data_IF_529634200894
#
_entry.id   IF_529634200894
#
_cell.length_a   1.000
_cell.length_b   1.000
_cell.length_c   1.000
_cell.angle_alpha   90.00
_cell.angle_beta   90.00
_cell.angle_gamma   90.00
#
_symmetry.space_group_name_H-M   'P 1'
#
loop_
_entity.id
_entity.type
_entity.pdbx_description
1 polymer ?
#
# COMPACT_ATOMS: atom_id res chain seq x y z
N UNK A 1 -6.75 -10.90 28.83
CA UNK A 1 -7.60 -11.65 27.17
C UNK A 1 -7.07 -11.78 25.94
N UNK A 2 -7.59 -12.33 25.49
CA UNK A 2 -6.83 -12.41 23.75
C UNK A 2 -7.62 -11.80 23.20
N UNK A 3 -6.62 -10.75 21.95
CA UNK A 3 -6.76 -9.93 21.25
C UNK A 3 -8.62 -10.38 20.95
N UNK A 4 -9.60 -9.64 20.27
CA UNK A 4 -11.14 -9.58 20.17
C UNK A 4 -10.78 -10.15 18.61
N UNK A 5 -9.95 -10.18 17.59
CA UNK A 5 -9.56 -10.27 16.47
C UNK A 5 -8.52 -11.02 16.25
N UNK A 6 -7.88 -11.89 15.46
CA UNK A 6 -7.19 -12.69 15.09
C UNK A 6 -6.28 -11.71 13.71
N UNK A 7 -6.57 -11.07 12.82
CA UNK A 7 -6.03 -10.32 12.17
C UNK A 7 -6.05 -10.82 10.53
N UNK A 8 -6.85 -11.57 10.60
CA UNK A 8 -7.22 -12.74 8.93
C UNK A 8 -8.92 -12.79 8.70
N UNK A 9 -9.32 -11.73 9.57
CA UNK A 9 -11.19 -11.64 9.35
C UNK A 9 -11.77 -10.11 8.54
N UNK A 10 -13.06 -10.70 7.88
CA UNK A 10 -13.26 -9.18 7.60
C UNK A 10 -14.10 -8.21 8.22
N UNK A 11 -13.53 -7.64 8.94
CA UNK A 11 -14.00 -6.55 9.94
C UNK A 11 -14.30 -5.39 9.54
N UNK A 12 -14.74 -4.15 9.64
CA UNK A 12 -14.82 -2.48 9.56
C UNK A 12 -13.64 -2.02 10.02
N UNK A 13 -13.39 -1.61 8.74
CA UNK A 13 -11.81 -0.55 8.86
C UNK A 13 -11.64 0.73 10.49
N UNK A 14 -13.21 0.71 11.04
CA UNK A 14 -13.25 1.76 11.97
C UNK A 14 -12.62 0.87 13.49
N UNK A 15 -13.07 -1.11 13.48
CA UNK A 15 -12.18 -1.67 14.58
C UNK A 15 -10.88 -1.92 14.23
N UNK A 16 -10.45 -2.15 12.55
CA UNK A 16 -8.87 -2.14 12.54
C UNK A 16 -8.23 -1.17 13.07
N UNK A 17 -8.43 0.08 12.92
CA UNK A 17 -7.25 1.12 13.08
C UNK A 17 -7.31 1.82 14.53
N UNK A 18 -8.28 0.88 15.20
CA UNK A 18 -8.46 1.78 17.24
C UNK A 18 -6.98 0.93 17.37
N UNK A 19 -6.50 2.00 18.46
CA UNK A 19 -5.32 1.63 19.62
C UNK A 19 -6.21 2.38 20.90
N UNK A 20 -5.67 1.48 21.70
CA UNK A 20 -5.77 1.92 23.14
C UNK A 20 -4.46 3.57 23.85
N UNK A 21 -5.01 4.28 24.12
CA UNK A 21 -3.94 5.38 24.90
C UNK A 21 -3.25 4.75 25.95
N UNK A 22 -2.36 4.68 26.55
CA UNK A 22 -2.08 4.48 26.96
C UNK A 22 -1.11 5.38 28.61
N UNK A 23 -0.90 6.80 27.38
CA UNK A 23 -0.38 8.08 28.47
C UNK A 23 -0.59 9.18 26.81
N UNK A 24 -0.33 10.39 27.14
CA UNK A 24 -0.54 11.81 26.53
C UNK A 24 -0.42 11.51 24.79
N UNK A 25 1.14 10.43 24.99
CA UNK A 25 1.75 9.94 23.82
C UNK A 25 2.44 8.80 23.06
N UNK A 26 1.51 7.91 23.91
CA UNK A 26 1.88 6.74 23.80
C UNK A 26 0.55 5.83 23.46
N UNK A 27 0.90 4.74 22.79
CA UNK A 27 -0.93 3.88 21.97
C UNK A 27 -0.45 2.75 21.91
N UNK A 28 -1.30 1.64 22.00
CA UNK A 28 -1.11 0.50 21.70
C UNK A 28 -2.20 -0.51 21.06
N UNK A 29 -2.01 -1.41 20.01
CA UNK A 29 -2.88 -1.65 19.04
C UNK A 29 -3.58 -2.29 19.97
N UNK A 30 -4.98 -2.31 19.38
CA UNK A 30 -6.02 -3.01 19.81
C UNK A 30 -5.92 -4.29 18.91
N UNK A 31 -6.17 -4.16 17.93
CA UNK A 31 -6.53 -4.78 16.67
C UNK A 31 -5.16 -5.62 16.26
N UNK A 32 -4.73 -7.07 15.98
CA UNK A 32 -3.63 -8.08 15.28
C UNK A 32 -4.27 -7.50 13.78
N UNK A 33 -2.63 -7.45 13.54
CA UNK A 33 -2.43 -7.17 12.02
C UNK A 33 -2.76 -8.33 11.19
N UNK A 34 -2.95 -8.04 10.03
CA UNK A 34 -3.39 -8.63 9.02
C UNK A 34 -1.67 -9.56 8.72
N UNK A 35 -1.74 -10.91 8.49
CA UNK A 35 -1.00 -11.89 8.36
C UNK A 35 -1.13 -12.77 6.71
N UNK A 36 -0.43 -12.22 6.03
CA UNK A 36 -1.03 -13.15 4.80
C UNK A 36 -0.46 -14.34 4.82
N UNK A 37 -1.16 -15.58 4.49
CA UNK A 37 -1.07 -17.06 4.49
C UNK A 37 -1.01 -17.52 6.16
N UNK A 38 -1.55 -16.38 6.73
CA UNK A 38 -1.69 -16.72 8.03
C UNK A 38 -0.92 -16.95 9.15
N UNK A 39 -1.02 -16.92 10.54
CA UNK A 39 -0.04 -16.74 11.44
C UNK A 39 0.97 -17.95 11.56
N UNK A 40 0.52 -19.28 11.35
CA UNK A 40 1.00 -20.41 10.86
C UNK A 40 1.37 -20.52 9.70
N UNK A 41 1.32 -19.84 8.36
CA UNK A 41 1.65 -19.62 7.50
C UNK A 41 3.25 -19.00 7.44
N UNK A 42 4.52 -19.58 6.37
CA UNK A 42 4.92 -18.73 5.92
C UNK A 42 4.77 -17.59 4.83
N UNK A 43 5.26 -16.29 5.21
CA UNK A 43 6.67 -16.38 6.31
C UNK A 43 6.28 -15.73 7.77
N UNK A 44 4.42 -15.30 8.38
CA UNK A 44 4.55 -15.23 9.61
C UNK A 44 4.54 -14.13 9.51
N UNK A 45 4.29 -12.86 8.92
CA UNK A 45 4.98 -11.48 9.47
C UNK A 45 3.68 -10.63 9.30
N UNK A 46 3.49 -9.92 10.63
CA UNK A 46 2.96 -8.67 10.39
C UNK A 46 2.66 -7.54 8.85
N UNK A 47 1.68 -7.49 8.25
CA UNK A 47 1.53 -6.68 7.45
C UNK A 47 1.85 -5.56 7.53
N UNK A 48 2.86 -4.37 6.81
CA UNK A 48 3.38 -3.46 6.57
C UNK A 48 2.40 -2.18 7.16
N UNK A 49 1.40 -2.05 5.60
CA UNK A 49 0.32 -1.35 5.74
C UNK A 49 -0.63 -1.23 7.56
N UNK A 50 -0.46 -2.25 8.28
CA UNK A 50 -0.96 -2.41 9.47
C UNK A 50 -0.12 -1.36 10.16
N UNK A 51 1.18 -1.42 10.35
CA UNK A 51 1.94 -0.74 11.39
C UNK A 51 1.73 0.70 11.02
N UNK A 52 2.19 0.88 9.50
CA UNK A 52 2.05 2.40 9.08
C UNK A 52 0.40 2.93 9.43
N UNK A 53 -0.47 2.62 9.27
CA UNK A 53 -1.71 3.36 9.16
C UNK A 53 -1.49 3.63 10.40
N UNK A 54 -1.71 2.62 11.73
CA UNK A 54 -1.79 3.07 13.15
C UNK A 54 -0.49 4.09 13.41
N UNK A 55 0.63 4.06 12.91
CA UNK A 55 1.52 4.89 13.36
C UNK A 55 0.70 6.17 12.98
N UNK A 56 0.42 6.29 12.05
CA UNK A 56 -0.71 7.81 11.67
C UNK A 56 -1.56 8.19 12.16
N UNK A 57 -2.22 6.67 13.07
CA UNK A 57 -3.47 7.17 13.38
C UNK A 57 -3.37 7.39 14.92
N UNK A 58 -2.03 6.98 15.88
CA UNK A 58 -1.81 7.27 16.64
C UNK A 58 -1.07 8.73 16.33
N UNK A 59 -0.43 9.00 15.24
CA UNK A 59 -0.16 10.51 15.96
C UNK A 59 -1.31 11.55 15.55
N UNK A 60 -2.29 11.30 14.66
CA UNK A 60 -4.20 11.57 14.47
C UNK A 60 -4.42 12.47 16.06
N UNK A 61 -4.18 11.02 17.17
CA UNK A 61 -4.69 11.66 18.52
C UNK A 61 -4.07 12.59 19.00
N UNK A 62 -2.68 12.96 18.59
CA UNK A 62 -2.15 14.08 18.90
C UNK A 62 -2.08 15.49 18.58
N UNK A 63 -2.71 15.68 17.55
CA UNK A 63 -3.30 17.16 17.18
C UNK A 63 -4.39 17.43 17.16
N UNK A 64 -4.79 18.88 17.38
CA UNK A 64 -5.47 19.74 16.95
C UNK A 64 -7.39 19.44 16.11
N UNK A 65 -7.94 19.80 16.49
CA UNK A 65 -9.18 19.37 15.92
C UNK A 65 -8.86 20.13 13.94
N UNK A 66 -8.91 20.02 13.33
CA UNK A 66 -8.87 20.81 11.66
C UNK A 66 -7.77 20.01 10.84
N UNK A 67 -7.00 19.80 11.24
CA UNK A 67 -5.47 19.18 10.56
C UNK A 67 -5.50 17.42 10.23
N UNK A 68 -5.91 17.45 9.10
CA UNK A 68 -5.37 16.55 8.25
C UNK A 68 -3.64 15.95 7.92
N UNK A 69 -3.89 14.67 7.99
CA UNK A 69 -2.81 14.36 7.17
C UNK A 69 -2.62 14.77 5.77
N UNK A 70 -1.50 15.55 5.61
CA UNK A 70 -0.61 15.82 3.72
C UNK A 70 0.61 15.10 3.63
N UNK A 71 1.32 14.39 4.14
CA UNK A 71 2.41 13.15 4.23
C UNK A 71 1.81 12.42 5.26
N UNK A 72 2.65 11.16 4.73
CA UNK A 72 3.31 9.98 6.05
C UNK A 72 4.27 9.54 4.89
N UNK A 73 5.56 9.36 5.68
CA UNK A 73 6.75 8.35 5.33
C UNK A 73 6.89 7.64 6.64
N UNK A 74 7.30 6.07 6.29
CA UNK A 74 7.58 5.22 6.91
C UNK A 74 8.80 4.56 6.74
N UNK A 75 10.04 4.33 7.62
CA UNK A 75 10.85 3.10 7.52
C UNK A 75 10.77 2.10 8.45
N UNK A 76 10.62 0.88 7.32
CA UNK A 76 10.63 -0.73 8.11
C UNK A 76 12.41 -0.60 8.88
N UNK A 77 11.99 -1.82 9.83
CA UNK A 77 13.39 -1.73 10.54
C UNK A 77 13.42 -3.38 10.77
N UNK A 78 12.54 -3.29 11.41
CA UNK A 78 12.51 -5.36 11.78
C UNK A 78 11.06 -5.71 11.63
N UNK A 79 10.79 -6.60 11.19
CA UNK A 79 9.64 -7.91 10.88
C UNK A 79 9.06 -7.90 12.30
N UNK A 80 7.80 -7.63 12.03
CA UNK A 80 6.45 -7.51 13.02
C UNK A 80 6.12 -9.07 13.09
N UNK A 81 6.02 -9.11 14.20
CA UNK A 81 5.33 -10.21 15.10
C UNK A 81 4.18 -10.54 15.10
N UNK A 82 2.93 -11.21 14.09
CA UNK A 82 1.61 -11.22 14.30
C UNK A 82 0.61 -11.33 15.30
N UNK A 83 1.29 -11.73 16.57
CA UNK A 83 0.49 -11.74 17.81
C UNK A 83 0.87 -10.87 19.46
N UNK A 84 2.07 -9.89 18.74
CA UNK A 84 2.88 -8.74 19.95
C UNK A 84 2.20 -7.91 19.37
N UNK A 85 0.59 -7.09 20.60
CA UNK A 85 0.70 -5.63 20.06
C UNK A 85 1.72 -4.65 19.45
N UNK A 86 1.47 -3.60 18.68
CA UNK A 86 2.30 -2.89 18.47
C UNK A 86 2.07 -1.92 19.39
N UNK A 87 3.31 -0.94 20.01
CA UNK A 87 3.44 0.07 20.95
C UNK A 87 4.09 0.98 19.99
N UNK A 88 2.95 2.37 19.94
CA UNK A 88 3.16 4.03 19.01
C UNK A 88 3.75 4.87 20.29
N UNK A 89 4.91 5.42 20.08
CA UNK A 89 5.46 6.26 20.99
C UNK A 89 5.11 7.59 19.59
N UNK A 90 4.57 8.50 20.03
CA UNK A 90 4.39 9.90 19.43
C UNK A 90 5.05 11.08 19.85
N UNK A 91 6.15 11.52 19.41
CA UNK A 91 7.13 12.29 19.26
C UNK A 91 6.29 13.96 18.66
N UNK A 92 6.10 15.41 19.68
CA UNK A 92 5.63 16.13 19.26
C UNK A 92 6.08 17.02 18.86
N UNK A 93 6.70 17.26 17.52
CA UNK A 93 8.02 18.00 16.52
C UNK A 93 7.40 19.69 16.43
N UNK A 94 6.49 19.89 15.99
CA UNK A 94 5.43 20.78 15.65
C UNK A 94 4.47 21.36 15.88
N UNK A 95 3.60 22.12 16.59
CA UNK A 95 2.20 22.42 15.96
C UNK A 95 2.38 24.17 15.72
N UNK A 96 2.22 24.43 14.61
CA UNK A 96 2.31 25.75 13.83
C UNK A 96 0.92 25.79 13.42
N UNK A 97 1.08 26.70 12.77
CA UNK A 97 -0.54 28.05 12.35
C UNK A 97 -1.35 26.79 11.25
N UNK A 98 -0.84 26.27 10.79
CA UNK A 98 -1.21 25.61 9.08
C UNK A 98 -0.60 24.08 9.48
N UNK A 99 0.22 23.86 9.63
CA UNK A 99 1.07 22.60 9.83
C UNK A 99 1.45 21.79 11.03
N UNK A 100 1.50 20.70 11.61
CA UNK A 100 1.78 20.27 12.52
C UNK A 100 2.65 18.85 11.99
N UNK A 101 3.57 18.55 13.04
CA UNK A 101 4.83 17.30 12.43
C UNK A 101 4.69 16.44 13.70
N UNK A 102 4.49 15.24 13.39
CA UNK A 102 4.86 13.78 14.61
C UNK A 102 5.95 12.95 13.87
N UNK A 103 6.79 12.82 14.95
CA UNK A 103 7.71 11.37 14.35
C UNK A 103 7.16 10.33 15.23
N UNK A 104 6.97 9.54 14.95
CA UNK A 104 6.50 8.13 15.76
C UNK A 104 7.34 6.94 15.60
N UNK A 105 7.83 6.40 16.78
CA UNK A 105 8.42 5.34 16.75
C UNK A 105 7.89 4.07 17.30
N UNK A 106 7.67 2.72 16.66
CA UNK A 106 6.74 2.05 16.92
C UNK A 106 7.86 0.76 17.56
N UNK A 107 7.47 -0.22 18.54
CA UNK A 107 8.32 -0.81 19.26
C UNK A 107 6.93 -2.04 19.11
N UNK A 108 8.03 -3.65 19.56
CA UNK A 108 7.80 -4.98 20.03
C UNK A 108 9.08 -4.80 21.04
N UNK A 109 8.34 -6.13 21.38
CA UNK A 109 9.63 -7.36 22.54
C UNK A 109 10.88 -7.06 21.62
N UNK A 110 10.73 -7.29 20.58
CA UNK A 110 12.40 -7.45 19.76
C UNK A 110 12.86 -5.94 18.90
N UNK A 111 12.32 -4.88 19.66
CA UNK A 111 12.87 -3.60 19.58
C UNK A 111 12.04 -2.58 18.67
N UNK A 112 12.76 -1.84 17.99
CA UNK A 112 11.83 -0.60 17.08
C UNK A 112 12.02 -1.33 15.64
N UNK A 113 10.23 -1.63 15.31
CA UNK A 113 10.10 -2.00 14.16
C UNK A 113 10.30 -1.40 13.06
N UNK A 114 9.39 0.25 13.61
CA UNK A 114 9.21 1.00 12.19
C UNK A 114 9.25 2.46 13.24
N UNK A 115 9.72 3.17 12.34
CA UNK A 115 9.83 4.92 12.57
C UNK A 115 8.99 5.31 11.03
N UNK A 116 7.95 6.52 11.71
CA UNK A 116 7.17 7.01 10.75
C UNK A 116 7.19 9.06 11.28
N UNK A 117 7.54 9.44 9.91
CA UNK A 117 7.32 11.28 10.14
C UNK A 117 5.84 11.56 9.70
N UNK A 118 4.60 12.05 10.37
CA UNK A 118 3.54 12.74 10.18
C UNK A 118 3.08 13.75 10.07
N UNK A 119 3.15 13.81 8.52
CA UNK A 119 2.86 16.03 7.90
C UNK A 119 1.50 16.12 8.80
N UNK A 120 1.09 17.01 9.18
CA UNK A 120 -0.67 17.42 9.04
C UNK A 120 -0.46 19.01 8.30
N UNK A 121 -1.57 18.98 7.75
CA UNK A 121 -1.94 20.50 7.15
C UNK A 121 -3.28 20.45 7.87
N UNK A 122 -3.42 22.09 7.93
CA UNK A 122 -5.00 23.06 7.61
C UNK A 122 -5.86 22.35 6.63
N UNK A 123 -7.02 22.80 5.93
CA UNK A 123 -7.82 22.54 4.88
C UNK A 123 -7.50 24.59 4.48
N UNK A 124 -6.76 24.24 3.07
CA UNK A 124 -6.69 25.95 2.46
C UNK A 124 -7.17 26.04 1.20
N UNK A 125 -8.25 26.85 0.78
CA UNK A 125 -8.59 27.04 -0.66
C UNK A 125 -7.37 28.08 -1.33
N UNK A 126 -6.85 27.60 -2.59
CA UNK A 126 -5.62 28.18 -3.61
C UNK A 126 -6.93 28.43 -4.50
N UNK A 127 -6.03 29.31 -5.23
CA UNK A 127 -6.51 29.86 -7.09
C UNK A 127 -5.95 28.78 -8.19
N UNK A 128 -5.16 27.83 -7.13
CA UNK A 128 -4.84 26.80 -8.70
C UNK A 128 -5.03 25.32 -8.22
N UNK A 129 -6.19 24.63 -9.07
CA UNK A 129 -5.96 23.27 -8.80
C UNK A 129 -5.50 22.61 -10.14
N UNK A 130 -4.34 21.68 -9.89
CA UNK A 130 -4.87 20.99 -11.57
C UNK A 130 -3.94 19.99 -11.21
N UNK A 131 -3.98 19.18 -12.57
CA UNK A 131 -3.87 17.04 -12.32
C UNK A 131 -3.49 16.75 -13.80
N UNK A 132 -2.75 16.13 -14.18
CA UNK A 132 -2.72 15.33 -15.13
C UNK A 132 -3.76 14.97 -15.48
N UNK A 133 -4.58 15.03 -16.91
CA UNK A 133 -5.86 14.26 -16.67
C UNK A 133 -5.80 13.00 -17.30
N UNK A 134 -6.30 11.90 -16.89
CA UNK A 134 -6.43 10.61 -16.82
C UNK A 134 -7.69 9.69 -17.28
N UNK A 135 -8.16 9.78 -18.05
CA UNK A 135 -9.48 8.89 -18.07
C UNK A 135 -9.11 7.29 -17.61
N UNK A 136 -9.29 6.82 -16.77
CA UNK A 136 -8.56 5.57 -16.34
C UNK A 136 -9.89 4.58 -17.40
N UNK A 137 -10.69 4.01 -17.08
CA UNK A 137 -11.78 3.20 -17.69
C UNK A 137 -11.12 3.41 -19.24
N UNK A 138 -11.41 4.93 -19.84
CA UNK A 138 -10.60 4.97 -21.30
C UNK A 138 -9.39 4.55 -21.45
N UNK A 139 -8.37 4.87 -20.99
CA UNK A 139 -7.08 4.28 -20.88
C UNK A 139 -6.93 2.83 -21.13
N UNK A 140 -7.63 2.21 -20.00
CA UNK A 140 -7.33 0.64 -19.46
C UNK A 140 -8.50 0.11 -20.20
N UNK A 141 -9.46 0.16 -21.16
CA UNK A 141 -10.70 -0.19 -21.34
C UNK A 141 -10.32 -1.88 -21.80
N UNK A 142 -8.84 -2.18 -22.61
CA UNK A 142 -8.77 -3.56 -22.71
C UNK A 142 -8.88 -4.77 -21.38
N UNK A 143 -8.91 -3.99 -20.32
CA UNK A 143 -9.15 -4.82 -18.61
C UNK A 143 -10.62 -4.48 -18.38
N UNK A 144 -10.64 -3.20 -18.48
CA UNK A 144 -12.09 -2.50 -17.97
C UNK A 144 -13.29 -2.56 -18.29
N UNK A 145 -13.29 -2.76 -19.93
CA UNK A 145 -14.79 -2.89 -20.68
C UNK A 145 -15.83 -3.83 -20.34
N UNK A 146 -16.78 -2.58 -19.99
CA UNK A 146 -17.65 -3.28 -19.69
C UNK A 146 -18.02 -3.97 -18.21
N UNK A 147 -17.01 -3.33 -17.55
CA UNK A 147 -17.06 -3.80 -16.18
C UNK A 147 -17.24 -3.03 -14.92
N UNK A 148 -17.21 -3.09 -13.37
CA UNK A 148 -17.08 -2.39 -12.55
C UNK A 148 -16.00 -2.76 -11.33
N UNK A 149 -15.80 -2.31 -10.65
CA UNK A 149 -14.66 -2.48 -9.66
C UNK A 149 -15.65 -3.92 -9.12
N UNK A 150 -16.46 -4.40 -8.56
CA UNK A 150 -17.25 -5.39 -7.74
C UNK A 150 -16.83 -6.82 -8.88
N UNK A 151 -17.00 -6.84 -10.50
CA UNK A 151 -16.71 -7.82 -11.09
C UNK A 151 -15.54 -8.13 -10.90
N UNK A 152 -14.35 -7.84 -10.15
CA UNK A 152 -12.81 -8.45 -10.54
C UNK A 152 -12.79 -9.52 -9.27
N UNK A 153 -11.73 -10.31 -9.36
CA UNK A 153 -11.88 -11.08 -7.74
C UNK A 153 -10.89 -9.76 -6.98
N UNK A 154 -11.12 -10.56 -6.00
CA UNK A 154 -10.51 -10.14 -4.10
C UNK A 154 -8.85 -10.39 -4.46
N UNK A 155 -8.49 -9.22 -4.32
CA UNK A 155 -6.62 -9.23 -4.18
C UNK A 155 -6.09 -10.23 -3.58
N UNK A 156 -5.32 -11.62 -4.19
CA UNK A 156 -4.84 -12.00 -3.06
C UNK A 156 -3.96 -11.69 -1.91
N UNK A 157 -3.58 -13.11 -1.07
CA UNK A 157 -2.59 -12.35 0.42
C UNK A 157 -1.39 -11.93 0.15
N UNK A 158 -0.73 -12.59 -1.00
CA UNK A 158 0.33 -12.60 -1.53
C UNK A 158 -0.08 -12.51 -3.29
N UNK A 159 0.08 -11.62 -3.89
CA UNK A 159 0.33 -11.51 -5.13
C UNK A 159 0.97 -11.76 -6.25
N UNK A 160 1.70 -13.45 -5.85
CA UNK A 160 2.81 -13.92 -6.57
C UNK A 160 2.30 -15.16 -7.31
N UNK A 161 2.76 -15.66 -8.50
CA UNK A 161 2.19 -17.01 -8.91
C UNK A 161 2.15 -17.94 -8.01
N UNK A 162 3.06 -18.61 -7.77
CA UNK A 162 3.01 -19.54 -6.47
C UNK A 162 1.76 -19.21 -5.73
N UNK A 163 0.87 -18.63 -4.67
CA UNK A 163 -0.14 -17.96 -4.22
C UNK A 163 -1.00 -18.36 -4.95
N UNK A 164 -1.25 -17.60 -6.37
CA UNK A 164 -2.52 -18.10 -7.42
C UNK A 164 -2.56 -19.61 -7.34
N UNK A 165 -1.05 -20.30 -7.47
CA UNK A 165 -1.41 -21.46 -7.98
C UNK A 165 -1.70 -22.77 -6.57
N UNK A 166 -1.62 -22.37 -5.46
CA UNK A 166 -2.19 -22.43 -4.17
C UNK A 166 -3.61 -22.04 -4.08
N UNK A 167 -4.30 -20.93 -4.28
CA UNK A 167 -5.55 -21.06 -4.23
C UNK A 167 -6.48 -22.06 -5.45
N UNK A 168 -6.11 -21.66 -6.68
CA UNK A 168 -6.73 -22.65 -7.76
C UNK A 168 -6.99 -23.61 -6.80
N UNK A 169 -6.07 -24.17 -5.99
CA UNK A 169 -6.17 -25.96 -5.73
C UNK A 169 -6.96 -26.04 -4.80
N UNK A 170 -6.84 -24.98 -3.72
CA UNK A 170 -7.74 -24.71 -2.36
C UNK A 170 -8.94 -24.31 -2.07
N UNK A 171 -9.01 -23.22 -3.16
CA UNK A 171 -10.06 -22.16 -3.18
C UNK A 171 -10.12 -20.97 -2.15
N UNK A 172 -8.69 -21.01 -1.34
CA UNK A 172 -8.91 -20.36 -0.08
C UNK A 172 -7.79 -18.56 -0.38
N UNK A 173 -9.13 -17.70 -0.37
CA UNK A 173 -8.00 -16.36 0.27
C UNK A 173 -7.93 -16.00 1.15
N UNK A 174 -7.03 -15.31 1.72
CA UNK A 174 -6.94 -14.72 3.20
C UNK A 174 -7.79 -13.12 3.64
N UNK A 175 -8.73 -13.34 4.43
CA UNK A 175 -9.52 -12.29 4.46
C UNK A 175 -8.72 -10.90 4.88
N UNK A 176 -8.91 -10.08 4.10
CA UNK A 176 -8.26 -8.89 4.09
C UNK A 176 -9.22 -7.94 5.19
N UNK A 177 -8.87 -7.64 6.29
CA UNK A 177 -9.53 -6.55 7.38
C UNK A 177 -9.56 -5.48 6.53
N UNK A 178 -10.55 -4.53 7.05
CA UNK A 178 -10.71 -3.40 6.91
C UNK A 178 -11.35 -2.60 5.61
N UNK A 179 -10.60 -3.58 4.59
CA UNK A 179 -10.95 -2.64 3.01
C UNK A 179 -11.03 -4.37 2.13
N UNK A 180 -12.22 -3.81 1.36
CA UNK A 180 -12.21 -4.86 0.20
C UNK A 180 -11.56 -3.97 -0.87
N UNK A 181 -10.63 -5.21 -1.24
CA UNK A 181 -10.12 -4.96 -2.73
C UNK A 181 -9.84 -5.53 -3.88
N UNK A 182 -10.01 -4.71 -4.87
CA UNK A 182 -10.57 -5.85 -5.92
C UNK A 182 -8.99 -5.52 -7.27
N UNK A 183 -8.26 -6.58 -7.56
CA UNK A 183 -7.62 -6.68 -8.60
C UNK A 183 -8.30 -6.77 -9.88
N UNK A 184 -7.55 -5.90 -10.81
CA UNK A 184 -8.15 -5.69 -12.18
C UNK A 184 -7.40 -6.82 -12.59
N UNK A 185 -7.64 -7.89 -13.86
CA UNK A 185 -7.54 -8.73 -14.61
C UNK A 185 -6.38 -7.54 -15.72
N UNK A 186 -5.06 -7.49 -15.77
CA UNK A 186 -4.50 -6.44 -16.64
C UNK A 186 -3.80 -7.54 -17.57
N UNK A 187 -3.88 -8.87 -17.45
CA UNK A 187 -3.16 -9.86 -18.78
C UNK A 187 -2.98 -9.15 -20.02
N UNK A 188 -4.68 -8.89 -20.56
CA UNK A 188 -4.81 -7.94 -22.40
C UNK A 188 -3.83 -7.02 -22.12
N UNK A 189 -3.77 -5.79 -21.24
CA UNK A 189 -3.49 -4.88 -21.43
C UNK A 189 -1.56 -4.58 -21.42
N UNK A 190 -1.43 -5.48 -20.22
CA UNK A 190 0.38 -6.06 -19.76
C UNK A 190 0.82 -6.59 -21.25
N UNK A 191 0.50 -7.53 -21.73
CA UNK A 191 0.62 -7.82 -23.13
C UNK A 191 2.16 -7.56 -24.04
N UNK A 192 3.29 -8.22 -24.30
CA UNK A 192 4.35 -7.38 -24.57
C UNK A 192 4.51 -6.30 -24.46
N UNK A 193 4.69 -5.73 -23.04
CA UNK A 193 4.66 -4.58 -22.57
C UNK A 193 6.23 -4.75 -21.80
N UNK A 194 7.32 -3.61 -21.87
CA UNK A 194 8.29 -3.14 -20.86
C UNK A 194 8.11 -3.45 -19.74
N UNK A 195 8.82 -4.58 -18.40
CA UNK A 195 8.55 -4.04 -16.82
C UNK A 195 7.73 -3.06 -16.53
N UNK A 196 8.40 -1.72 -17.06
CA UNK A 196 8.44 -0.11 -16.76
C UNK A 196 6.93 -0.29 -17.13
N UNK A 197 6.77 -0.33 -18.10
CA UNK A 197 5.50 0.15 -18.84
C UNK A 197 4.07 -0.70 -18.19
N UNK A 198 4.15 -1.59 -17.73
CA UNK A 198 3.42 -2.43 -17.40
C UNK A 198 2.90 -1.85 -15.72
N UNK A 199 0.96 -2.09 -16.07
CA UNK A 199 0.10 -1.32 -15.17
C UNK A 199 -0.41 -2.68 -14.13
N UNK A 200 -0.85 -2.19 -12.70
CA UNK A 200 -1.51 -3.40 -12.23
C UNK A 200 -2.56 -1.96 -11.55
N UNK A 201 -4.19 -2.35 -12.01
CA UNK A 201 -5.15 -1.48 -11.14
C UNK A 201 -5.35 -2.15 -9.67
N UNK A 202 -5.92 -1.41 -8.85
CA UNK A 202 -6.26 -2.57 -7.67
C UNK A 202 -7.71 -1.51 -7.11
N UNK A 203 -8.55 -1.61 -7.52
CA UNK A 203 -9.86 -0.76 -6.87
C UNK A 203 -9.86 -1.11 -5.17
N UNK A 204 -10.47 -0.63 -4.54
CA UNK A 204 -10.90 -0.65 -3.36
C UNK A 204 -11.88 0.33 -2.36
N UNK A 205 -12.52 -0.14 -1.10
CA UNK A 205 -13.35 0.80 -0.49
C UNK A 205 -13.08 0.03 0.97
N UNK A 206 -13.66 1.00 1.46
CA UNK A 206 -14.22 0.37 3.25
C UNK A 206 -14.90 -0.82 3.16
N UNK A 207 -14.47 -1.49 4.12
CA UNK A 207 -15.33 -2.17 4.74
C UNK A 207 -16.07 -1.67 6.14
N UNK A 208 -17.49 -1.57 5.71
CA UNK A 208 -18.47 -0.85 7.23
C UNK A 208 -18.31 0.38 7.16
N UNK A 209 -18.95 1.07 7.68
CA UNK A 209 -18.82 2.82 7.30
C UNK A 209 -18.02 3.46 8.42
N UNK A 210 -17.55 4.53 8.42
CA UNK A 210 -16.20 5.30 9.33
C UNK A 210 -17.23 6.73 8.97
N UNK A 211 -17.01 7.08 10.90
CA UNK A 211 -17.22 8.55 10.73
C UNK A 211 -17.04 9.66 10.05
N UNK A 212 -17.80 10.43 9.45
CA UNK A 212 -17.45 11.37 8.94
C UNK A 212 -16.85 12.74 9.57
N UNK A 213 -16.78 12.63 11.00
CA UNK A 213 -16.53 13.76 11.61
C UNK A 213 -14.59 13.22 11.94
N UNK A 214 -14.85 12.27 11.62
CA UNK A 214 -13.04 11.95 11.73
C UNK A 214 -12.06 11.95 10.86
N UNK A 215 -12.06 12.64 9.41
CA UNK A 215 -11.56 12.34 8.17
C UNK A 215 -10.54 11.85 8.13
N UNK A 216 -9.76 12.06 9.09
CA UNK A 216 -8.50 11.37 9.38
C UNK A 216 -8.59 9.91 9.63
N UNK A 217 -9.98 9.12 9.90
CA UNK A 217 -9.88 8.18 9.47
C UNK A 217 -9.54 7.10 8.25
N UNK A 218 -10.67 7.80 7.77
CA UNK A 218 -10.65 7.79 6.15
C UNK A 218 -8.97 7.83 5.66
N UNK A 219 -7.84 8.89 5.44
CA UNK A 219 -7.05 8.86 5.11
C UNK A 219 -6.09 7.62 5.95
N UNK A 220 -6.07 7.53 6.86
CA UNK A 220 -5.65 6.16 7.33
C UNK A 220 -5.81 4.53 6.72
N UNK A 221 -7.35 5.00 6.16
CA UNK A 221 -7.59 3.66 5.19
C UNK A 221 -7.30 3.98 4.12
N UNK A 222 -6.49 5.19 3.42
CA UNK A 222 -6.00 5.16 2.01
C UNK A 222 -4.92 4.92 2.26
N UNK A 223 -3.85 5.18 3.63
CA UNK A 223 -2.79 4.59 3.84
C UNK A 223 -2.63 3.35 4.03
N UNK A 224 -3.89 2.23 4.28
CA UNK A 224 -3.48 0.79 4.46
C UNK A 224 -3.71 0.22 3.21
N UNK A 225 -4.46 1.19 2.33
CA UNK A 225 -4.12 0.48 0.77
C UNK A 225 -3.73 0.34 -0.01
N UNK A 226 -2.26 1.58 0.48
CA UNK A 226 -1.07 1.79 0.30
C UNK A 226 -0.35 0.98 -0.02
N UNK A 227 0.04 0.20 0.79
CA UNK A 227 0.48 -1.20 0.35
C UNK A 227 0.17 -2.25 0.56
N UNK A 228 -0.77 -2.92 0.12
CA UNK A 228 -1.74 -3.57 -0.62
C UNK A 228 -0.82 -4.22 -1.98
N UNK A 229 -0.63 -5.62 -1.71
CA UNK A 229 -0.09 -6.10 -2.77
C UNK A 229 1.24 -5.10 -3.77
N UNK A 230 2.18 -4.48 -3.22
CA UNK A 230 2.91 -3.21 -3.66
C UNK A 230 4.05 -3.75 -4.17
N UNK A 231 4.87 -4.33 -3.56
CA UNK A 231 6.39 -4.89 -3.77
C UNK A 231 5.85 -5.97 -4.89
N UNK A 232 4.90 -7.04 -4.51
CA UNK A 232 4.42 -7.79 -5.48
C UNK A 232 4.11 -7.55 -7.01
N UNK A 233 3.89 -6.56 -7.22
CA UNK A 233 3.91 -5.87 -8.20
C UNK A 233 4.56 -5.50 -9.12
N UNK A 234 6.03 -5.06 -8.14
CA UNK A 234 7.51 -4.86 -8.77
C UNK A 234 8.02 -6.39 -9.08
N UNK A 235 8.27 -7.86 -8.17
CA UNK A 235 8.70 -8.98 -8.68
C UNK A 235 7.64 -9.28 -9.74
N UNK A 236 6.45 -8.93 -9.99
CA UNK A 236 5.59 -9.53 -11.56
C UNK A 236 5.55 -8.69 -12.30
N UNK A 237 6.31 -7.70 -12.44
CA UNK A 237 6.35 -6.72 -13.31
C UNK A 237 7.64 -6.96 -14.41
N UNK A 238 8.21 -7.32 -13.44
CA UNK A 238 9.53 -8.41 -13.74
C UNK A 238 10.07 -9.78 -14.13
N UNK A 239 8.83 -10.18 -13.91
CA UNK A 239 8.95 -11.51 -14.52
C UNK A 239 9.68 -12.33 -12.97
N UNK A 240 9.53 -12.20 -12.30
CA UNK A 240 10.36 -12.33 -10.90
C UNK A 240 9.99 -13.08 -9.84
N UNK A 241 8.67 -12.92 -9.50
CA UNK A 241 7.66 -13.47 -8.83
C UNK A 241 7.82 -14.61 -7.81
N UNK A 242 8.55 -15.94 -9.12
CA UNK A 242 8.61 -16.79 -8.33
C UNK A 242 10.24 -17.50 -8.20
N UNK A 243 11.30 -16.50 -7.98
CA UNK A 243 12.41 -16.47 -8.21
C UNK A 243 13.07 -15.64 -7.23
N UNK A 244 12.67 -14.84 -6.32
CA UNK A 244 12.84 -14.16 -5.32
C UNK A 244 13.27 -15.17 -4.14
N UNK A 245 14.63 -14.82 -3.14
CA UNK A 245 14.94 -15.72 -1.86
C UNK A 245 14.47 -14.68 -0.96
N UNK A 246 14.01 -13.19 -1.11
CA UNK A 246 13.33 -12.51 -0.23
C UNK A 246 13.41 -11.26 -0.27
N UNK A 247 11.51 -10.57 0.25
CA UNK A 247 10.80 -9.66 0.43
C UNK A 247 10.97 -9.06 1.22
N UNK A 248 11.00 -7.60 1.25
CA UNK A 248 10.48 -6.79 2.79
C UNK A 248 10.60 -5.19 1.68
N UNK A 249 9.92 -4.40 2.82
CA UNK A 249 9.45 -3.03 2.61
C UNK A 249 10.63 -2.31 3.34
N UNK A 250 11.15 -1.19 2.95
CA UNK A 250 12.01 -0.40 3.21
C UNK A 250 11.98 0.93 3.79
N UNK A 251 11.30 1.79 3.02
CA UNK A 251 10.58 2.78 3.03
C UNK A 251 9.24 2.80 1.61
N UNK A 252 8.16 3.18 2.80
CA UNK A 252 6.94 3.77 2.19
C UNK A 252 6.32 5.26 1.91
N UNK A 253 5.91 6.23 1.55
CA UNK A 253 5.52 7.44 1.48
C UNK A 253 4.68 7.48 0.57
N UNK A 254 3.33 8.17 1.43
CA UNK A 254 2.23 8.83 0.39
C UNK A 254 2.19 9.86 0.82
N UNK A 255 1.20 10.83 -0.07
CA UNK A 255 1.57 12.37 -0.17
C UNK A 255 -0.26 12.64 -0.92
N UNK A 256 -1.35 13.07 0.19
CA UNK A 256 -2.63 13.38 0.04
C UNK A 256 -2.02 14.97 -0.81
N UNK A 257 -2.94 14.91 -1.55
CA UNK A 257 -3.26 16.19 -2.66
C UNK A 257 -4.48 16.82 -2.36
N UNK A 258 -5.14 16.21 -2.27
CA UNK A 258 -6.87 16.36 -1.87
C UNK A 258 -7.28 17.16 -0.63
N UNK A 259 -8.45 17.84 -0.44
CA UNK A 259 -9.13 18.09 0.66
C UNK A 259 -9.50 15.99 1.08
N UNK A 260 -10.36 16.54 2.36
CA UNK A 260 -11.24 15.58 2.96
C UNK A 260 -12.21 15.07 2.07
N UNK A 261 -13.27 15.51 1.93
CA UNK A 261 -14.29 15.22 1.05
C UNK A 261 -13.60 14.47 -0.57
N UNK A 262 -12.81 14.85 -1.10
CA UNK A 262 -12.37 13.79 -2.10
C UNK A 262 -11.54 12.49 -1.49
N UNK A 263 -10.80 12.60 -0.49
CA UNK A 263 -10.08 11.85 0.18
C UNK A 263 -11.24 10.57 1.11
N UNK A 264 -12.42 10.78 1.64
CA UNK A 264 -13.30 10.05 2.22
C UNK A 264 -13.94 9.34 1.73
N UNK A 265 -14.07 7.46 2.07
CA UNK A 265 -15.01 6.69 1.78
C UNK A 265 -16.39 7.33 2.05
N UNK A 266 -17.53 6.75 1.18
CA UNK A 266 -18.45 6.91 1.51
C UNK A 266 -19.56 5.94 2.77
N UNK A 267 -20.85 5.97 2.90
CA UNK A 267 -21.33 4.56 3.96
C UNK A 267 -21.26 3.37 3.16
N UNK A 268 -21.10 2.44 3.74
CA UNK A 268 -20.73 0.89 3.22
C UNK A 268 -22.50 0.44 3.17
N UNK A 269 -22.98 0.49 2.05
CA UNK A 269 -24.42 0.19 1.59
C UNK A 269 -24.07 -0.92 0.59
N UNK A 270 -22.74 -1.65 0.34
CA UNK A 270 -22.49 -2.47 -0.24
C UNK A 270 -21.29 -2.54 -1.58
N UNK A 271 -20.86 -3.58 -2.30
CA UNK A 271 -20.05 -3.21 -2.97
C UNK A 271 -20.73 -1.95 -4.61
N UNK A 272 -21.91 -2.78 -5.33
CA UNK A 272 -22.55 -2.24 -6.11
C UNK A 272 -22.70 -0.73 -6.08
N UNK A 273 -22.77 0.33 -4.93
CA UNK A 273 -23.52 1.71 -4.92
C UNK A 273 -22.23 1.95 -3.69
N UNK A 274 -20.79 1.24 -3.72
CA UNK A 274 -20.19 2.11 -2.99
C UNK A 274 -19.10 3.48 -3.81
N UNK A 275 -18.30 3.86 -3.14
CA UNK A 275 -17.02 4.81 -3.61
C UNK A 275 -15.85 4.36 -3.64
N UNK A 276 -15.56 3.79 -4.57
CA UNK A 276 -14.25 3.16 -4.99
C UNK A 276 -13.23 3.80 -5.27
N UNK A 277 -12.06 3.75 -4.89
CA UNK A 277 -10.62 4.23 -5.38
C UNK A 277 -10.54 3.00 -5.72
N UNK A 278 -8.93 3.81 -7.03
CA UNK A 278 -8.24 2.69 -7.50
C UNK A 278 -6.80 3.79 -7.54
N UNK A 279 -5.77 2.53 -6.64
CA UNK A 279 -4.42 2.35 -7.12
C UNK A 279 -3.97 1.95 -8.84
N UNK A 280 -3.24 3.34 -9.33
CA UNK A 280 -2.82 2.39 -10.53
C UNK A 280 -1.27 2.90 -10.39
N UNK A 281 -0.56 1.54 -10.30
CA UNK A 281 0.63 0.73 -10.04
C UNK A 281 1.41 0.66 -10.85
N UNK A 282 2.65 0.95 -10.49
CA UNK A 282 3.64 0.39 -11.53
C UNK A 282 4.95 0.64 -10.85
N UNK A 283 6.56 0.22 -11.92
CA UNK A 283 7.43 0.13 -11.04
C UNK A 283 8.63 0.99 -12.41
N UNK A 284 9.49 1.90 -11.53
CA UNK A 284 10.42 2.57 -12.33
C UNK A 284 11.86 1.72 -12.05
N UNK A 285 11.82 0.93 -11.72
CA UNK A 285 13.66 0.54 -11.42
C UNK A 285 13.83 -0.80 -10.14
N UNK A 286 14.86 -1.31 -10.57
CA UNK A 286 15.41 -2.45 -10.15
C UNK A 286 16.74 -2.28 -10.63
N UNK A 287 17.51 -2.33 -9.00
CA UNK A 287 18.96 -2.44 -9.02
C UNK A 287 19.28 -2.92 -7.32
N UNK A 288 20.56 -3.41 -7.50
CA UNK A 288 20.78 -4.16 -6.52
C UNK A 288 20.07 -4.67 -5.23
N UNK A 289 19.25 -5.34 -5.91
CA UNK A 289 18.40 -6.27 -4.64
C UNK A 289 17.14 -5.24 -4.53
N UNK A 290 16.75 -4.27 -5.05
CA UNK A 290 15.81 -3.81 -4.67
C UNK A 290 15.16 -3.04 -5.85
N UNK A 291 13.53 -2.80 -5.25
CA UNK A 291 12.93 -2.15 -6.31
C UNK A 291 12.30 -1.03 -5.71
N UNK A 292 11.49 -0.10 -6.84
CA UNK A 292 10.56 0.67 -6.54
C UNK A 292 9.37 0.62 -7.02
N UNK A 293 8.16 0.42 -6.16
CA UNK A 293 7.12 0.38 -6.68
C UNK A 293 6.21 2.23 -6.42
N UNK A 294 5.71 2.62 -7.33
CA UNK A 294 5.26 3.76 -7.59
C UNK A 294 3.69 3.56 -7.80
N UNK A 295 2.37 4.46 -7.42
CA UNK A 295 1.49 4.65 -7.54
C UNK A 295 0.85 5.34 -7.20
N UNK A 296 -0.42 6.17 -8.29
CA UNK A 296 -1.26 6.73 -7.95
C UNK A 296 -2.77 6.90 -7.44
N UNK A 297 -3.15 7.56 -6.80
CA UNK A 297 -5.19 7.03 -6.20
C UNK A 297 -5.64 8.03 -6.67
N UNK A 298 -6.83 7.17 -7.86
CA UNK A 298 -7.73 7.90 -8.26
C UNK A 298 -9.04 7.57 -7.61
N UNK A 299 -9.46 8.92 -7.39
CA UNK A 299 -11.31 9.09 -6.71
C UNK A 299 -12.00 8.55 -7.98
N UNK A 300 -13.21 7.61 -7.49
CA UNK A 300 -13.99 7.81 -8.78
C UNK A 300 -14.58 8.73 -9.59
N UNK A 301 -14.61 9.90 -9.50
CA UNK A 301 -14.49 11.13 -10.54
C UNK A 301 -13.30 11.51 -11.06
N UNK A 302 -12.29 10.69 -11.08
CA UNK A 302 -11.11 10.99 -11.63
C UNK A 302 -10.10 11.90 -11.46
N UNK A 303 -10.17 12.09 -9.75
CA UNK A 303 -9.02 13.62 -9.10
C UNK A 303 -7.90 12.16 -8.89
N UNK A 304 -6.95 13.01 -8.83
CA UNK A 304 -5.65 12.34 -8.01
C UNK A 304 -5.35 13.02 -7.07
N UNK A 305 -5.77 11.94 -5.72
CA UNK A 305 -5.89 12.23 -4.71
C UNK A 305 -4.57 11.83 -3.89
N UNK A 306 -4.00 10.91 -4.44
CA UNK A 306 -2.22 10.78 -3.65
C UNK A 306 -1.73 9.73 -4.82
N UNK A 307 -0.40 10.19 -4.01
CA UNK A 307 0.86 9.73 -4.95
C UNK A 307 1.26 8.65 -3.75
N UNK A 308 1.94 7.94 -4.13
CA UNK A 308 2.73 6.76 -3.32
C UNK A 308 3.89 6.25 -3.96
N UNK A 309 5.19 5.77 -2.99
CA UNK A 309 6.49 5.49 -3.43
C UNK A 309 6.90 4.43 -2.35
N UNK A 310 7.51 3.07 -2.97
CA UNK A 310 7.77 2.56 -1.67
C UNK A 310 9.16 1.81 -2.37
N UNK A 311 10.31 1.80 -1.55
CA UNK A 311 11.76 1.34 -1.57
C UNK A 311 11.40 -0.21 -0.92
N UNK A 312 11.73 -1.32 -1.91
CA UNK A 312 11.56 -2.71 -1.63
C UNK A 312 12.91 -3.20 -1.27
N UNK A 313 12.97 -4.40 -0.56
CA UNK A 313 14.23 -5.18 -0.41
C UNK A 313 13.85 -6.44 -1.63
N UNK A 314 14.37 -6.99 -2.50
CA UNK A 314 14.01 -7.76 -3.66
C UNK A 314 15.33 -8.36 -3.94
N UNK A 315 15.06 -9.70 -3.04
CA UNK A 315 16.49 -10.31 -3.38
C UNK A 315 16.69 -12.01 -4.24
N UNK A 316 17.42 -11.71 -5.53
CA UNK A 316 17.06 -13.26 -5.71
C UNK A 316 18.30 -13.85 -5.42
N UNK A 317 18.56 -15.43 -5.84
CA UNK A 317 19.52 -16.48 -5.89
C UNK A 317 20.48 -15.74 -6.27
N UNK A 318 22.19 -16.25 -5.59
CA UNK A 318 23.31 -15.99 -6.05
C UNK A 318 23.61 -16.12 -7.17
N UNK A 319 23.04 -17.08 -8.01
CA UNK A 319 23.09 -18.23 -9.22
C UNK A 319 22.31 -18.25 -9.82
N UNK A 320 21.15 -17.06 -9.89
CA UNK A 320 20.21 -16.84 -10.39
C UNK A 320 20.64 -15.82 -12.18
N UNK A 321 21.97 -15.63 -12.32
CA UNK A 321 22.34 -14.49 -13.38
C UNK A 321 21.80 -15.03 -14.76
N UNK A 322 21.76 -16.59 -15.06
CA UNK A 322 21.21 -17.44 -16.58
C UNK A 322 19.97 -16.84 -16.59
N UNK A 323 18.70 -17.01 -15.33
CA UNK A 323 17.25 -16.97 -15.49
C UNK A 323 17.37 -15.70 -15.48
N UNK A 324 17.82 -14.42 -15.07
CA UNK A 324 17.90 -12.93 -14.96
C UNK A 324 17.99 -13.21 -16.30
N UNK A 325 19.15 -13.31 -16.85
CA UNK A 325 19.15 -12.36 -18.52
C UNK A 325 18.30 -13.01 -19.66
N UNK A 326 18.11 -14.50 -19.26
CA UNK A 326 16.75 -14.94 -20.22
C UNK A 326 15.30 -14.08 -19.99
N UNK A 327 15.40 -13.46 -18.43
CA UNK A 327 14.12 -12.82 -18.55
C UNK A 327 14.04 -11.36 -19.04
N UNK A 328 15.57 -10.76 -19.25
CA UNK A 328 15.84 -9.47 -19.56
C UNK A 328 15.46 -9.50 -20.71
N UNK A 329 15.97 -10.83 -21.88
CA UNK A 329 15.90 -11.00 -23.24
C UNK A 329 14.74 -11.30 -23.43
N UNK A 330 13.80 -11.87 -22.41
CA UNK A 330 11.89 -11.75 -22.92
C UNK A 330 11.32 -10.32 -22.74
N UNK A 331 11.66 -9.58 -22.20
CA UNK A 331 12.01 -7.96 -22.07
C UNK A 331 11.67 -7.49 -23.87
N UNK A 332 12.84 -7.55 -24.51
CA UNK A 332 12.84 -6.96 -26.19
C UNK A 332 13.97 -6.16 -25.95
N UNK A 333 14.67 -5.99 -26.83
CA UNK A 333 15.07 -4.84 -27.18
C UNK A 333 14.36 -3.73 -27.74
N UNK A 334 13.34 -3.21 -26.72
CA UNK A 334 12.14 -2.50 -27.35
C UNK A 334 13.32 -0.63 -27.42
N UNK A 335 12.93 0.44 -28.28
CA UNK A 335 13.59 1.70 -28.24
C UNK A 335 12.63 2.26 -27.49
N UNK A 336 13.08 2.76 -26.17
CA UNK A 336 12.70 3.60 -25.07
C UNK A 336 12.61 4.77 -25.54
N UNK A 337 11.27 5.55 -25.79
CA UNK A 337 11.38 7.04 -26.22
C UNK A 337 12.18 7.66 -25.13
N UNK A 338 13.30 8.06 -25.71
CA UNK A 338 13.96 8.85 -25.34
C UNK A 338 14.53 8.98 -23.40
N UNK A 339 14.59 7.73 -23.36
CA UNK A 339 15.56 7.50 -21.74
C UNK A 339 16.31 6.41 -22.53
N UNK A 340 17.89 7.13 -22.47
CA UNK A 340 18.73 5.81 -22.14
C UNK A 340 18.73 5.01 -20.90
N UNK A 341 18.39 3.48 -20.92
CA UNK A 341 18.40 2.56 -20.10
C UNK A 341 20.07 2.96 -19.65
N UNK A 342 20.81 3.42 -18.63
CA UNK A 342 21.85 3.42 -18.22
C UNK A 342 21.88 2.06 -17.53
N UNK A 343 22.40 0.86 -18.70
CA UNK A 343 22.71 0.13 -18.47
C UNK A 343 24.50 -0.30 -17.61
N UNK A 344 24.37 -0.81 -16.41
CA UNK A 344 25.58 -0.52 -15.72
C UNK A 344 26.63 -1.14 -16.87
N UNK A 345 27.62 -0.01 -16.99
CA UNK A 345 29.46 -0.90 -17.43
C UNK A 345 29.68 -1.57 -16.71
N UNK A 346 30.31 -3.00 -16.77
CA UNK A 346 31.61 -3.70 -15.85
C UNK A 346 32.80 -2.53 -15.59
N UNK A 347 32.39 -2.05 -14.75
CA UNK A 347 33.79 -2.16 -13.99
C UNK A 347 34.22 -2.51 -12.52
N UNK A 348 35.41 -3.39 -12.41
CA UNK A 348 35.67 -3.95 -11.23
C UNK A 348 35.08 -3.17 -10.02
N UNK A 349 35.11 -4.09 -8.72
CA UNK A 349 35.44 -4.17 -7.42
C UNK A 349 36.63 -3.00 -6.61
#
# INVERSE_FOLDING_TARGET
>A
MPPPHDGNEYIPFEKLVQVKQLDDNTFQSIALPFTPSGKDGAPGVAFGGHVHMQAAWAACQTVAKGFLISNVSGNFILAGAPEVPFTYSVQRIRDGRSYSTRIVTVTQNAGIMFTSTVIFKKAETGPLDVQSSTKLWEKYAAALQGKTPSDFEECPGFDMPWYWREQAKTGKNDAFPGLDTRKADMTAYNRGLHPLDKRQLVFYRSIGTMSKDDPNMHLCAQLYASDRNSLFHVGNAYGIGDLYTGLGSLVHQVIFHSGAEELMFAEDVGPEEAKWFCKEDWTTRYTNGRGLFVSRVWNPEGGHVATITQDGLIRLPRDADAQAKEIEREWGSIPQEETEVIRRRKGRL
#
